data_IF_662076508820
#
_entry.id   IF_662076508820
#
_cell.length_a   1.000
_cell.length_b   1.000
_cell.length_c   1.000
_cell.angle_alpha   90.00
_cell.angle_beta   90.00
_cell.angle_gamma   90.00
#
_symmetry.space_group_name_H-M   'P 1'
#
loop_
_entity.id
_entity.type
_entity.pdbx_description
1 polymer ?
#
# COMPACT_ATOMS: atom_id res chain seq x y z
N UNK A 1 -1.09 8.89 4.51
CA UNK A 1 -2.58 8.63 4.24
C UNK A 1 -2.31 9.51 2.75
N UNK A 2 -1.91 8.63 1.34
CA UNK A 2 -2.57 9.26 0.11
C UNK A 2 -3.72 9.20 -0.84
N UNK A 3 -4.74 7.96 -0.41
CA UNK A 3 -5.81 8.21 -0.87
C UNK A 3 -6.61 6.97 0.12
N UNK A 4 -7.98 6.59 0.03
CA UNK A 4 -8.62 5.97 0.66
C UNK A 4 -7.95 4.26 0.27
N UNK A 5 -7.87 4.14 -1.09
CA UNK A 5 -7.71 2.77 -1.81
C UNK A 5 -6.32 2.07 -1.06
N UNK A 6 -5.23 3.29 -1.03
CA UNK A 6 -3.90 2.65 -0.73
C UNK A 6 -4.46 2.41 0.85
N UNK A 7 -5.03 3.49 1.49
CA UNK A 7 -5.31 2.91 2.81
C UNK A 7 -5.89 1.67 3.36
N UNK A 8 -7.27 1.77 2.40
CA UNK A 8 -7.88 0.01 2.63
C UNK A 8 -6.89 -1.13 2.09
N UNK A 9 -6.44 -1.22 1.14
CA UNK A 9 -5.45 -2.16 0.89
C UNK A 9 -4.34 -2.54 2.05
N UNK A 10 -3.49 -1.37 2.65
CA UNK A 10 -2.84 -1.71 3.11
C UNK A 10 -3.54 -2.23 4.79
N UNK A 11 -4.79 -1.79 4.93
CA UNK A 11 -5.85 -3.17 6.11
C UNK A 11 -5.89 -4.16 5.96
N UNK A 12 -6.06 -4.28 4.34
CA UNK A 12 -6.61 -5.78 3.90
C UNK A 12 -5.17 -6.58 3.96
N UNK A 13 -4.36 -5.93 3.65
CA UNK A 13 -2.83 -7.00 4.04
C UNK A 13 -2.36 -7.46 4.80
N UNK A 14 -2.82 -6.59 5.98
CA UNK A 14 -2.60 -6.15 7.20
C UNK A 14 -3.60 -7.47 7.85
N UNK A 15 -4.94 -7.14 8.21
CA UNK A 15 -6.08 -8.25 8.26
C UNK A 15 -5.98 -9.46 7.94
N UNK A 16 -4.82 -9.52 6.80
CA UNK A 16 -5.29 -11.22 5.96
C UNK A 16 -3.71 -11.82 6.73
N UNK A 17 -3.24 -11.12 7.24
CA UNK A 17 -1.24 -11.50 7.69
C UNK A 17 -1.82 -11.89 9.24
N UNK A 18 -2.80 -10.90 9.65
CA UNK A 18 -3.15 -11.45 11.25
C UNK A 18 -4.37 -12.96 11.29
N UNK A 19 -4.94 -12.71 10.49
CA UNK A 19 -5.73 -13.77 10.47
C UNK A 19 -4.88 -15.37 10.17
N UNK A 20 -4.31 -15.48 9.82
CA UNK A 20 -3.45 -16.80 9.81
C UNK A 20 -2.45 -16.64 11.34
N UNK A 21 -2.77 -16.15 11.72
CA UNK A 21 -1.75 -16.47 13.11
C UNK A 21 -2.97 -16.31 14.44
N UNK A 22 -2.81 -17.81 14.60
CA UNK A 22 -3.80 -18.12 15.61
C UNK A 22 -3.58 -17.46 17.32
N UNK A 23 -2.40 -17.12 17.48
CA UNK A 23 -1.45 -17.12 18.24
C UNK A 23 -2.20 -15.60 18.67
N UNK A 24 -2.40 -14.52 17.99
CA UNK A 24 -2.92 -13.29 18.40
C UNK A 24 -3.65 -12.96 18.75
N UNK A 25 -3.72 -12.69 20.45
CA UNK A 25 -5.38 -12.12 21.31
C UNK A 25 -5.77 -10.84 20.65
N UNK A 26 -6.85 -10.56 21.04
CA UNK A 26 -8.32 -10.24 20.72
C UNK A 26 -7.33 -8.44 20.98
N UNK A 27 -6.92 -8.36 21.78
CA UNK A 27 -6.04 -7.13 22.20
C UNK A 27 -5.24 -6.45 20.91
N UNK A 28 -4.27 -7.29 20.50
CA UNK A 28 -3.73 -7.15 19.30
C UNK A 28 -3.99 -6.96 18.15
N UNK A 29 -5.12 -7.34 17.91
CA UNK A 29 -5.65 -6.34 16.51
C UNK A 29 -6.57 -4.99 16.73
N UNK A 30 -6.98 -5.07 18.22
CA UNK A 30 -7.73 -4.14 18.34
C UNK A 30 -6.30 -2.63 18.52
N UNK A 31 -5.38 -3.24 19.51
CA UNK A 31 -3.96 -2.36 19.09
C UNK A 31 -4.07 -1.55 18.12
N UNK A 32 -3.76 -2.66 17.35
CA UNK A 32 -3.30 -2.52 15.98
C UNK A 32 -4.16 -1.84 15.13
N UNK A 33 -5.20 -2.26 14.69
CA UNK A 33 -6.20 -0.92 14.61
C UNK A 33 -6.48 0.18 14.84
N UNK A 34 -6.62 0.24 16.44
CA UNK A 34 -6.51 1.87 16.85
C UNK A 34 -5.09 2.58 16.17
N UNK A 35 -3.84 1.97 16.11
CA UNK A 35 -2.74 2.48 15.65
C UNK A 35 -2.81 2.83 14.04
N UNK A 36 -3.75 2.52 13.06
CA UNK A 36 -4.27 2.91 11.61
C UNK A 36 -4.91 3.66 11.95
N UNK A 37 -5.93 4.02 12.55
CA UNK A 37 -7.10 4.92 12.91
C UNK A 37 -6.34 6.70 13.49
N UNK A 38 -5.23 6.40 14.34
CA UNK A 38 -4.29 7.53 15.02
C UNK A 38 -3.65 8.08 13.69
N UNK A 39 -3.66 7.34 12.47
CA UNK A 39 -2.64 8.13 11.65
C UNK A 39 -3.79 8.83 10.78
N UNK A 40 -4.98 9.00 11.08
CA UNK A 40 -5.95 10.28 10.41
C UNK A 40 -6.10 10.89 11.20
N UNK A 41 -6.06 12.71 10.63
CA UNK A 41 -6.52 13.81 11.39
C UNK A 41 -7.07 13.66 11.65
N UNK A 42 -7.60 14.19 13.30
CA UNK A 42 -9.11 14.15 13.71
C UNK A 42 -9.69 15.59 13.92
N UNK A 43 -9.18 16.23 13.33
CA UNK A 43 -9.18 17.46 13.08
C UNK A 43 -10.65 17.99 12.37
N UNK A 44 -11.78 18.61 12.31
CA UNK A 44 -13.06 18.41 12.25
C UNK A 44 -13.91 17.06 12.13
N UNK A 45 -13.49 15.96 12.64
CA UNK A 45 -14.36 14.83 12.55
C UNK A 45 -14.41 14.14 14.11
N UNK A 46 -13.93 15.37 14.79
CA UNK A 46 -13.43 14.17 16.23
C UNK A 46 -14.71 12.82 16.53
N UNK A 47 -15.83 13.56 16.65
CA UNK A 47 -17.02 12.90 17.26
C UNK A 47 -17.19 11.39 16.54
N UNK A 48 -16.62 11.43 15.04
CA UNK A 48 -16.60 10.51 14.28
C UNK A 48 -15.60 9.76 14.56
N UNK A 49 -14.30 10.09 14.84
CA UNK A 49 -13.18 9.41 15.38
C UNK A 49 -13.51 9.02 17.10
N UNK A 50 -13.98 8.92 17.87
CA UNK A 50 -14.32 9.12 18.86
C UNK A 50 -15.33 7.69 18.84
N UNK A 51 -16.21 8.16 18.18
CA UNK A 51 -16.98 6.44 17.16
C UNK A 51 -16.56 5.23 17.04
N UNK A 52 -15.37 5.62 15.93
CA UNK A 52 -14.65 4.16 15.15
C UNK A 52 -13.77 3.88 16.47
N UNK A 53 -13.23 4.69 17.25
CA UNK A 53 -12.48 3.94 18.27
C UNK A 53 -13.18 3.17 19.50
N UNK A 54 -14.44 4.04 19.36
CA UNK A 54 -15.52 2.82 20.51
C UNK A 54 -16.05 1.82 19.95
N UNK A 55 -16.19 1.78 18.68
CA UNK A 55 -16.35 0.48 17.86
C UNK A 55 -15.18 -0.49 17.49
N UNK A 56 -14.18 -0.09 17.33
CA UNK A 56 -13.28 -0.83 17.56
C UNK A 56 -12.76 -1.52 18.36
N UNK A 57 -12.81 -0.61 19.83
CA UNK A 57 -12.80 -1.18 21.12
C UNK A 57 -13.18 -2.51 21.63
N UNK A 58 -14.30 -2.18 21.53
CA UNK A 58 -15.40 -3.35 21.52
C UNK A 58 -16.10 -4.03 20.79
N UNK A 59 -15.01 -4.13 19.10
CA UNK A 59 -15.03 -5.48 18.45
C UNK A 59 -14.67 -6.68 18.86
N UNK A 60 -15.71 -7.42 18.74
CA UNK A 60 -15.41 -8.96 19.26
C UNK A 60 -14.58 -10.02 18.30
N UNK A 61 -14.58 -9.55 16.73
CA UNK A 61 -13.53 -10.04 16.02
C UNK A 61 -12.82 -9.30 14.56
N UNK A 62 -11.80 -9.41 14.60
CA UNK A 62 -10.95 -8.71 13.67
C UNK A 62 -11.99 -7.86 12.66
N UNK A 63 -12.99 -8.93 11.93
CA UNK A 63 -13.38 -8.22 11.33
C UNK A 63 -14.67 -7.21 11.15
N UNK A 64 -15.10 -7.27 12.75
CA UNK A 64 -15.78 -5.78 13.00
C UNK A 64 -14.64 -4.79 13.17
N UNK A 65 -13.51 -4.93 14.03
CA UNK A 65 -13.16 -3.95 13.68
C UNK A 65 -12.40 -3.02 12.48
N UNK A 66 -12.17 -4.10 11.69
CA UNK A 66 -11.81 -3.56 10.24
C UNK A 66 -12.74 -3.03 9.73
N UNK A 67 -13.81 -3.46 9.69
CA UNK A 67 -15.58 -2.64 9.34
C UNK A 67 -15.51 -1.69 9.87
N UNK A 68 -15.38 -0.79 11.10
CA UNK A 68 -15.10 0.17 11.68
C UNK A 68 -14.30 1.42 11.49
N UNK A 69 -13.06 0.41 10.85
CA UNK A 69 -11.66 1.53 10.49
C UNK A 69 -11.82 1.62 9.21
N UNK A 70 -12.57 1.36 8.22
CA UNK A 70 -12.98 1.06 6.95
C UNK A 70 -14.11 2.28 6.52
N UNK A 71 -15.11 1.90 7.15
CA UNK A 71 -16.46 2.96 7.57
C UNK A 71 -15.58 4.14 7.89
N UNK A 72 -15.30 4.26 9.19
CA UNK A 72 -14.24 6.05 8.89
C UNK A 72 -13.68 6.41 8.12
N UNK A 73 -12.68 5.14 7.66
CA UNK A 73 -11.96 5.87 6.27
C UNK A 73 -12.56 6.38 5.25
N UNK A 74 -13.46 5.52 5.04
CA UNK A 74 -14.28 6.20 3.96
C UNK A 74 -15.51 7.50 4.11
N UNK A 75 -15.30 7.68 5.34
CA UNK A 75 -15.91 9.22 5.52
C UNK A 75 -15.15 10.19 5.64
N UNK A 76 -14.08 9.84 6.30
CA UNK A 76 -12.88 11.06 6.11
C UNK A 76 -12.85 11.30 4.95
N UNK A 77 -12.23 10.44 4.17
CA UNK A 77 -11.66 10.83 2.87
C UNK A 77 -13.11 11.41 2.38
N UNK A 78 -14.32 11.43 2.07
CA UNK A 78 -15.38 11.84 1.51
C UNK A 78 -15.38 13.39 2.22
N UNK A 79 -15.45 13.69 3.41
CA UNK A 79 -15.22 15.11 4.19
C UNK A 79 -14.48 16.03 3.82
N UNK A 80 -13.11 15.08 3.44
CA UNK A 80 -11.71 16.41 3.19
C UNK A 80 -11.73 16.57 1.59
N UNK A 81 -12.82 16.17 1.23
CA UNK A 81 -12.84 16.42 -0.51
C UNK A 81 -11.91 15.29 -0.78
N UNK A 82 -11.11 14.53 -0.49
CA UNK A 82 -10.74 13.06 -1.19
C UNK A 82 -11.73 12.86 -1.78
N UNK A 83 -12.58 13.01 -2.80
CA UNK A 83 -13.76 12.29 -3.67
C UNK A 83 -13.12 10.74 -3.60
N UNK A 84 -13.77 10.06 -3.41
CA UNK A 84 -13.50 8.60 -3.50
C UNK A 84 -13.27 8.06 -4.77
N UNK A 85 -13.61 8.71 -5.80
CA UNK A 85 -13.21 8.71 -7.23
C UNK A 85 -12.17 9.37 -7.42
N UNK A 86 -10.91 9.37 -6.62
CA UNK A 86 -9.63 10.40 -7.75
C UNK A 86 -9.41 9.31 -9.06
N UNK A 87 -10.09 8.76 -9.23
CA UNK A 87 -9.58 7.80 -10.58
C UNK A 87 -11.23 7.05 -10.93
N UNK A 88 -11.68 7.08 -11.97
CA UNK A 88 -12.47 6.07 -12.80
C UNK A 88 -12.63 4.60 -12.02
N UNK A 89 -13.74 4.23 -12.36
CA UNK A 89 -13.36 2.79 -12.05
C UNK A 89 -12.49 1.70 -12.71
N UNK A 90 -12.59 2.28 -14.16
CA UNK A 90 -11.08 1.33 -14.56
C UNK A 90 -9.94 1.56 -14.02
N UNK A 91 -9.43 2.67 -13.86
CA UNK A 91 -8.24 3.55 -13.60
C UNK A 91 -8.09 2.62 -12.03
N UNK A 92 -9.28 2.51 -11.71
CA UNK A 92 -9.14 2.29 -10.15
C UNK A 92 -8.76 0.41 -9.69
N UNK A 93 -9.55 -0.30 -11.08
CA UNK A 93 -9.47 -1.60 -10.96
C UNK A 93 -8.23 -1.90 -11.61
N UNK A 94 -7.86 -1.31 -12.35
CA UNK A 94 -6.29 -1.39 -12.92
C UNK A 94 -4.86 -1.23 -11.72
N UNK A 95 -5.77 -0.21 -10.92
CA UNK A 95 -4.60 0.36 -9.68
C UNK A 95 -4.94 -1.14 -8.94
N UNK A 96 -5.82 -1.66 -8.35
CA UNK A 96 -5.93 -3.38 -7.94
C UNK A 96 -5.09 -3.78 -8.55
N UNK A 97 -5.03 -4.49 -9.15
CA UNK A 97 -4.28 -5.67 -9.97
C UNK A 97 -3.01 -5.61 -9.80
N UNK A 98 -2.54 -4.28 -9.75
CA UNK A 98 -1.09 -4.44 -9.27
C UNK A 98 -1.03 -4.23 -7.66
N UNK A 99 -2.30 -3.98 -7.07
CA UNK A 99 -2.09 -3.99 -5.49
C UNK A 99 -1.98 -5.57 -5.15
N UNK A 100 -2.84 -6.46 -5.80
CA UNK A 100 -3.05 -7.56 -5.30
C UNK A 100 -2.44 -8.64 -5.56
N UNK A 101 -1.38 -8.30 -6.43
CA UNK A 101 -0.37 -9.43 -6.49
C UNK A 101 1.01 -8.73 -6.67
N UNK A 102 1.73 -9.03 -5.56
CA UNK A 102 2.68 -8.11 -4.96
C UNK A 102 4.29 -8.73 -5.33
N UNK A 103 3.98 -10.28 -5.77
CA UNK A 103 5.33 -11.16 -6.34
C UNK A 103 4.91 -10.83 -7.77
N UNK A 104 4.31 -10.17 -8.89
CA UNK A 104 3.82 -10.43 -9.67
C UNK A 104 3.95 -8.64 -10.82
N UNK A 105 4.25 -8.87 -11.11
CA UNK A 105 4.79 -7.38 -12.78
C UNK A 105 3.35 -7.74 -13.67
N UNK A 106 2.02 -6.96 -12.88
CA UNK A 106 0.97 -6.93 -13.77
C UNK A 106 1.51 -6.12 -15.13
N UNK A 107 1.32 -6.79 -16.06
CA UNK A 107 1.67 -5.73 -17.50
C UNK A 107 0.10 -4.99 -17.66
N UNK A 108 0.43 -4.12 -18.30
CA UNK A 108 -0.75 -3.22 -18.96
C UNK A 108 -1.87 -4.36 -19.99
N UNK A 109 -1.54 -5.07 -20.52
CA UNK A 109 -2.02 -5.95 -21.44
C UNK A 109 -2.81 -6.90 -20.36
N UNK A 110 -2.08 -7.45 -19.70
CA UNK A 110 -2.80 -8.06 -18.51
C UNK A 110 -3.95 -7.81 -17.86
N UNK A 111 -3.61 -6.06 -17.05
CA UNK A 111 -4.52 -5.21 -16.79
C UNK A 111 -5.96 -5.17 -17.60
N UNK A 112 -5.59 -5.11 -18.90
CA UNK A 112 -6.66 -4.82 -19.63
C UNK A 112 -7.53 -5.66 -19.94
N UNK A 113 -6.91 -6.88 -20.04
CA UNK A 113 -7.69 -8.07 -20.13
C UNK A 113 -8.87 -8.72 -18.74
N UNK A 114 -8.07 -8.01 -17.43
CA UNK A 114 -8.65 -8.44 -15.77
C UNK A 114 -9.94 -7.85 -15.81
N UNK A 115 -9.73 -6.56 -16.83
CA UNK A 115 -10.76 -5.62 -16.36
C UNK A 115 -11.84 -5.41 -17.50
N UNK A 116 -11.24 -6.09 -18.78
CA UNK A 116 -12.10 -6.34 -19.83
C UNK A 116 -11.97 -4.79 -20.55
N UNK A 117 -11.29 -4.52 -21.09
CA UNK A 117 -10.93 -2.97 -21.90
C UNK A 117 -9.97 -3.37 -22.80
N UNK A 118 -9.40 -2.99 -23.72
CA UNK A 118 -8.59 -2.49 -24.35
C UNK A 118 -7.51 -1.94 -23.91
N UNK A 119 -6.31 -2.48 -23.74
CA UNK A 119 -4.97 -1.54 -23.56
C UNK A 119 -4.70 -0.20 -24.05
N UNK A 120 -4.84 -0.06 -25.53
CA UNK A 120 -5.26 1.58 -26.02
C UNK A 120 -5.73 2.36 -25.05
N UNK A 121 -7.07 1.56 -25.15
CA UNK A 121 -8.32 2.59 -23.77
C UNK A 121 -7.59 2.99 -22.49
N UNK A 122 -7.23 1.92 -22.09
CA UNK A 122 -6.44 1.72 -20.41
C UNK A 122 -5.39 2.59 -20.29
N UNK A 123 -4.46 2.35 -21.51
CA UNK A 123 -3.06 3.45 -21.64
C UNK A 123 -3.27 4.77 -21.37
N UNK A 124 -4.50 5.06 -22.05
CA UNK A 124 -4.46 6.82 -22.13
C UNK A 124 -5.43 6.85 -21.03
N UNK A 125 -6.60 6.49 -20.27
CA UNK A 125 -7.40 7.06 -19.65
C UNK A 125 -6.72 6.92 -18.32
N UNK A 126 -5.34 5.92 -17.66
CA UNK A 126 -4.66 6.05 -17.08
C UNK A 126 -3.83 6.77 -16.82
N UNK A 127 -2.67 7.23 -18.02
CA UNK A 127 -2.22 8.83 -18.24
C UNK A 127 -2.61 10.16 -17.91
N UNK A 128 -3.80 10.63 -18.73
CA UNK A 128 -4.94 11.04 -18.05
C UNK A 128 -5.41 11.44 -16.46
N UNK A 129 -5.61 10.25 -16.18
CA UNK A 129 -6.40 10.52 -14.45
C UNK A 129 -5.31 10.52 -13.64
N UNK A 130 -3.76 9.78 -14.17
CA UNK A 130 -3.09 9.70 -12.90
C UNK A 130 -1.78 10.85 -13.05
N UNK A 131 -1.71 10.75 -14.51
CA UNK A 131 -0.57 11.69 -14.73
C UNK A 131 0.82 11.32 -15.33
N UNK A 132 1.06 9.95 -15.32
CA UNK A 132 2.14 8.77 -15.70
C UNK A 132 1.01 7.38 -15.72
N UNK A 133 2.02 6.96 -17.07
CA UNK A 133 1.72 5.68 -17.50
C UNK A 133 1.97 4.15 -16.54
N UNK A 134 1.14 3.70 -16.93
CA UNK A 134 0.93 2.68 -16.24
C UNK A 134 2.32 1.84 -15.59
N UNK A 135 3.21 1.44 -16.44
CA UNK A 135 4.19 1.24 -16.60
C UNK A 135 4.59 1.33 -15.19
N UNK A 136 5.22 2.91 -15.65
CA UNK A 136 5.62 3.97 -14.74
C UNK A 136 5.38 3.73 -12.67
N UNK A 137 3.66 4.07 -12.88
CA UNK A 137 3.19 3.61 -11.76
C UNK A 137 3.71 2.18 -11.04
N UNK A 138 3.36 1.06 -12.13
CA UNK A 138 3.76 -0.15 -11.47
C UNK A 138 5.23 -0.14 -11.24
N UNK A 139 6.21 0.16 -11.78
CA UNK A 139 7.62 0.26 -11.43
C UNK A 139 8.15 1.08 -10.11
N UNK A 140 7.23 2.29 -9.50
CA UNK A 140 7.06 3.40 -8.78
C UNK A 140 7.31 2.29 -7.64
N UNK A 141 5.92 1.73 -7.82
CA UNK A 141 5.03 0.70 -6.77
C UNK A 141 5.84 -0.03 -6.25
N UNK A 142 6.51 -0.84 -6.78
CA UNK A 142 7.38 -1.70 -6.63
C UNK A 142 8.93 -1.42 -6.23
N UNK A 143 9.30 -0.59 -6.58
CA UNK A 143 10.44 0.61 -5.98
C UNK A 143 10.09 0.86 -4.35
N UNK A 144 9.14 1.16 -4.43
CA UNK A 144 8.47 1.30 -2.64
C UNK A 144 8.59 0.18 -2.32
N UNK A 145 7.91 -0.48 -2.59
CA UNK A 145 7.75 -1.94 -1.50
C UNK A 145 9.28 -3.30 -1.67
N UNK A 146 10.32 -2.64 -2.39
CA UNK A 146 11.80 -2.97 -2.12
C UNK A 146 12.31 -2.08 -1.25
N UNK A 147 11.93 -0.75 -1.09
CA UNK A 147 12.70 0.34 -0.06
C UNK A 147 12.69 -0.82 1.15
N UNK A 148 11.23 -0.64 1.67
CA UNK A 148 10.50 -1.32 3.18
C UNK A 148 10.97 -2.51 3.09
N UNK A 149 11.42 -3.48 2.33
CA UNK A 149 12.04 -4.68 2.65
C UNK A 149 13.78 -4.44 2.52
N UNK A 150 14.09 -4.06 2.01
CA UNK A 150 15.67 -3.30 2.12
C UNK A 150 16.19 -2.85 3.18
N UNK A 151 15.04 -2.14 3.97
CA UNK A 151 15.32 -1.78 5.13
C UNK A 151 15.15 -2.80 6.53
N UNK A 152 14.44 -3.42 6.15
CA UNK A 152 14.26 -4.80 7.34
C UNK A 152 15.73 -6.03 6.84
N UNK A 153 16.12 -5.58 6.22
CA UNK A 153 17.82 -6.48 6.14
C UNK A 153 18.05 -6.95 5.09
N UNK A 154 16.30 -7.51 4.47
CA UNK A 154 16.45 -8.40 3.32
C UNK A 154 17.62 -8.58 2.03
N UNK A 155 18.11 -9.59 1.83
CA UNK A 155 19.05 -9.96 0.45
C UNK A 155 17.80 -9.21 -0.77
N UNK A 156 19.00 -8.65 -1.47
CA UNK A 156 19.07 -7.92 -2.76
C UNK A 156 17.86 -9.09 -3.76
N UNK A 157 18.05 -10.30 -3.75
CA UNK A 157 17.67 -11.48 -4.93
C UNK A 157 16.48 -11.85 -3.52
N UNK A 158 16.22 -11.89 -3.00
CA UNK A 158 14.64 -12.04 -2.16
C UNK A 158 13.77 -11.00 -2.05
N UNK A 159 14.32 -9.92 -2.33
CA UNK A 159 13.46 -8.95 -2.56
C UNK A 159 13.12 -8.41 -3.90
N UNK A 160 13.95 -8.95 -5.08
CA UNK A 160 13.48 -9.45 -6.23
C UNK A 160 12.55 -10.34 -6.13
N UNK A 161 12.71 -11.43 -6.02
CA UNK A 161 11.75 -12.85 -6.02
C UNK A 161 10.17 -12.38 -5.49
N UNK A 162 10.43 -11.53 -4.00
CA UNK A 162 9.11 -11.35 -3.71
C UNK A 162 7.81 -9.97 -4.47
N UNK A 163 8.94 -8.73 -5.13
CA UNK A 163 8.45 -8.46 -5.58
C UNK A 163 8.22 -8.44 -7.34
N UNK A 164 8.74 -9.60 -7.64
CA UNK A 164 8.81 -10.18 -9.06
C UNK A 164 9.41 -9.84 -10.11
N UNK A 165 10.57 -9.24 -9.86
CA UNK A 165 11.83 -9.46 -10.49
C UNK A 165 12.89 -10.50 -11.15
N UNK A 166 12.93 -11.31 -12.08
CA UNK A 166 13.67 -12.02 -11.99
C UNK A 166 14.86 -11.55 -11.87
N UNK A 167 15.23 -10.56 -13.06
CA UNK A 167 16.38 -9.77 -13.35
C UNK A 167 16.95 -9.06 -12.22
N UNK A 168 17.80 -9.41 -11.44
CA UNK A 168 17.91 -8.35 -10.26
C UNK A 168 19.36 -7.34 -10.76
N UNK A 169 19.93 -7.29 -11.86
CA UNK A 169 20.60 -6.15 -12.62
C UNK A 169 19.79 -5.31 -13.39
N UNK A 170 18.67 -5.75 -13.96
CA UNK A 170 17.44 -4.79 -14.61
C UNK A 170 17.15 -3.99 -13.11
N UNK A 171 16.56 -4.22 -12.16
CA UNK A 171 16.23 -4.58 -10.80
C UNK A 171 16.89 -3.29 -10.14
N UNK A 172 18.06 -3.33 -10.12
CA UNK A 172 18.91 -2.26 -10.02
C UNK A 172 19.23 -0.86 -10.61
N UNK A 173 19.24 -1.21 -11.90
CA UNK A 173 19.16 -0.24 -12.81
C UNK A 173 17.93 0.38 -13.06
N UNK A 174 16.66 -0.07 -12.70
CA UNK A 174 15.52 0.81 -12.68
C UNK A 174 14.85 1.41 -10.97
N UNK A 175 15.75 0.31 -9.65
CA UNK A 175 15.41 1.50 -8.58
C UNK A 175 16.32 2.47 -8.34
N UNK A 176 17.48 2.38 -9.15
CA UNK A 176 18.39 3.76 -8.88
C UNK A 176 18.10 5.11 -9.92
N UNK A 177 16.99 4.65 -10.45
CA UNK A 177 16.18 5.57 -11.72
C UNK A 177 15.21 6.47 -10.67
N UNK A 178 14.69 5.65 -10.16
CA UNK A 178 13.44 6.02 -9.20
C UNK A 178 14.47 6.66 -7.92
N UNK A 179 15.22 6.16 -7.23
CA UNK A 179 15.97 6.58 -5.56
C UNK A 179 17.09 7.60 -5.61
N UNK A 180 17.61 7.44 -6.93
CA UNK A 180 18.98 7.92 -7.51
C UNK A 180 19.91 7.39 -6.56
N UNK A 181 20.05 5.86 -6.02
CA UNK A 181 21.06 4.98 -5.28
C UNK A 181 20.69 3.68 -5.44
N UNK A 182 21.60 3.17 -5.94
CA UNK A 182 21.73 1.35 -5.91
C UNK A 182 20.95 0.68 -4.56
N UNK A 183 20.15 -0.62 -4.72
CA UNK A 183 19.27 -0.84 -3.11
C UNK A 183 20.53 -1.46 -2.56
N UNK A 184 22.07 -1.41 -3.20
CA UNK A 184 23.05 -1.76 -2.05
C UNK A 184 22.92 -0.30 -1.02
N UNK A 185 23.60 0.53 -1.85
CA UNK A 185 23.49 1.88 -1.23
C UNK A 185 22.45 2.36 -0.41
N UNK A 186 21.72 2.45 -1.10
CA UNK A 186 20.13 2.44 0.31
C UNK A 186 20.10 1.85 1.05
N UNK A 187 20.67 0.42 1.51
CA UNK A 187 20.47 -0.87 2.30
C UNK A 187 21.59 0.09 3.53
N UNK A 188 22.66 0.05 2.72
CA UNK A 188 23.81 0.41 3.46
C UNK A 188 23.50 1.82 4.39
N UNK A 189 23.04 2.83 3.58
CA UNK A 189 22.31 4.12 4.17
C UNK A 189 21.35 3.94 5.57
N UNK A 190 20.45 2.87 5.00
CA UNK A 190 19.48 2.55 6.03
C UNK A 190 19.91 2.14 7.31
N UNK A 191 21.02 1.46 7.05
CA UNK A 191 21.28 0.74 8.39
C UNK A 191 22.64 1.57 9.15
N UNK A 192 23.26 2.71 8.19
CA UNK A 192 24.08 3.17 9.39
C UNK A 192 22.84 4.46 9.96
N UNK A 193 21.46 5.22 9.07
CA UNK A 193 20.48 5.90 9.44
C UNK A 193 20.17 5.14 11.20
N UNK A 194 20.07 4.36 11.52
CA UNK A 194 19.47 2.70 12.26
C UNK A 194 20.21 2.78 13.66
N UNK A 195 21.48 3.07 13.55
CA UNK A 195 22.74 2.95 14.50
C UNK A 195 22.30 4.34 14.99
N UNK A 196 22.55 3.96 16.64
CA UNK A 196 22.62 4.78 18.47
C UNK A 196 23.17 5.67 17.78
N UNK A 197 23.59 7.33 18.12
CA UNK A 197 24.54 8.16 17.88
C UNK A 197 25.36 7.53 19.03
N UNK A 198 26.94 7.35 18.48
CA UNK A 198 28.21 6.74 19.32
C UNK A 198 28.17 8.05 20.61
N UNK A 199 28.50 7.26 22.00
CA UNK A 199 28.80 7.74 22.78
C UNK A 199 29.57 8.88 22.91
#
# INVERSE_FOLDING_TARGET
LRDLYSTLHQIDVLAAALQEREDLTKDYFVHYMLSILALFPAKGMEKKFFTAQQQIVASVTWLNAKGALEAFAAQYFKENGFHSQKYSSIVSKAIMCVLDDPGHIVSLAEAAQRINVSESYLSQLFKRETGENYNSFVHRYKVNQAKEMLQSNMLIYEVCDKIGYENANYFAKLFRRYTGCTPNEYKKEAREAAKPPKP
#
